data_IF_554166855637
#
_entry.id   IF_554166855637
#
_cell.length_a   1.000
_cell.length_b   1.000
_cell.length_c   1.000
_cell.angle_alpha   90.00
_cell.angle_beta   90.00
_cell.angle_gamma   90.00
#
_symmetry.space_group_name_H-M   'P 1'
#
loop_
_entity.id
_entity.type
_entity.pdbx_description
1 polymer ?
#
# COMPACT_ATOMS: atom_id res chain seq x y z
N UNK A 1 19.00 6.93 6.41
CA UNK A 1 17.61 6.16 7.05
C UNK A 1 18.64 4.97 7.48
N UNK A 2 18.99 5.05 8.58
CA UNK A 2 19.62 3.28 8.96
C UNK A 2 18.49 2.96 9.55
N UNK A 3 17.55 1.46 8.96
CA UNK A 3 16.99 0.67 9.26
C UNK A 3 17.39 -0.28 10.49
N UNK A 4 16.89 -0.05 11.42
CA UNK A 4 16.87 -0.88 12.19
C UNK A 4 17.13 -2.30 11.88
N UNK A 5 18.36 -2.39 11.97
CA UNK A 5 19.47 -4.11 11.63
C UNK A 5 18.87 -5.19 12.42
N UNK A 6 18.29 -6.19 11.83
CA UNK A 6 18.45 -7.45 12.98
C UNK A 6 19.41 -8.06 14.51
N UNK A 7 18.67 -7.96 15.18
CA UNK A 7 19.72 -8.13 16.33
C UNK A 7 20.40 -9.13 15.35
N UNK A 8 20.15 -10.62 14.98
CA UNK A 8 21.05 -11.56 14.15
C UNK A 8 22.46 -11.19 13.33
N UNK A 9 21.80 -9.44 13.16
CA UNK A 9 22.53 -8.89 11.95
C UNK A 9 24.23 -8.90 12.85
N UNK A 10 23.98 -8.21 13.99
CA UNK A 10 24.99 -7.46 14.70
C UNK A 10 25.71 -9.24 15.24
N UNK A 11 24.83 -9.68 15.73
CA UNK A 11 25.36 -10.94 16.27
C UNK A 11 26.20 -11.83 15.01
N UNK A 12 26.23 -11.99 14.28
CA UNK A 12 26.73 -12.39 13.18
C UNK A 12 27.93 -11.43 12.51
N UNK A 13 28.33 -10.33 12.84
CA UNK A 13 29.03 -9.65 12.66
C UNK A 13 30.02 -9.60 13.82
N UNK A 14 29.52 -9.53 14.74
CA UNK A 14 30.63 -9.52 16.18
C UNK A 14 31.36 -11.48 15.66
N UNK A 15 30.79 -11.99 15.12
CA UNK A 15 31.84 -13.43 15.41
C UNK A 15 32.32 -13.47 13.85
N UNK A 16 31.94 -12.66 12.75
CA UNK A 16 32.54 -12.70 11.58
C UNK A 16 33.96 -11.71 11.80
N UNK A 17 34.15 -11.12 13.07
CA UNK A 17 35.10 -9.94 13.45
C UNK A 17 36.15 -11.26 14.80
N UNK A 18 35.51 -11.90 15.40
CA UNK A 18 36.15 -12.44 16.14
C UNK A 18 37.10 -13.57 15.46
N UNK A 19 36.29 -14.12 14.84
CA UNK A 19 37.40 -15.17 13.70
C UNK A 19 38.18 -14.86 12.89
N UNK A 20 37.98 -13.62 12.30
CA UNK A 20 39.08 -12.78 11.92
C UNK A 20 40.20 -12.08 12.22
N UNK A 21 39.50 -11.75 13.71
CA UNK A 21 40.88 -11.65 14.46
C UNK A 21 41.83 -12.84 15.25
N UNK A 22 40.80 -13.69 15.50
CA UNK A 22 41.89 -15.20 15.82
C UNK A 22 42.26 -15.71 14.80
N UNK A 23 42.15 -15.45 13.30
CA UNK A 23 43.20 -16.43 12.85
C UNK A 23 44.63 -14.95 12.71
N UNK A 24 44.35 -13.63 12.50
CA UNK A 24 45.24 -12.79 12.58
C UNK A 24 46.49 -13.24 14.10
N UNK A 25 46.01 -13.56 14.71
CA UNK A 25 46.81 -13.98 16.21
C UNK A 25 47.08 -14.91 15.90
N UNK A 26 46.53 -16.22 15.57
CA UNK A 26 47.06 -17.49 15.86
C UNK A 26 48.51 -17.16 14.34
N UNK A 27 48.43 -16.58 13.33
CA UNK A 27 49.12 -16.31 12.53
C UNK A 27 50.34 -15.46 12.79
N UNK A 28 50.37 -14.71 13.54
CA UNK A 28 51.21 -14.11 14.15
C UNK A 28 51.82 -14.36 15.46
N UNK A 29 51.61 -15.31 16.31
CA UNK A 29 51.93 -16.14 17.85
C UNK A 29 52.77 -17.28 17.29
N UNK A 30 52.35 -17.60 16.18
CA UNK A 30 52.93 -19.32 16.44
C UNK A 30 53.43 -19.54 14.70
N UNK A 31 54.25 -18.78 14.10
CA UNK A 31 55.02 -19.30 12.80
C UNK A 31 55.40 -20.12 12.82
N UNK A 32 55.39 -21.27 12.73
CA UNK A 32 56.39 -22.39 12.77
C UNK A 32 55.49 -23.95 12.67
N UNK A 33 54.33 -23.75 13.29
CA UNK A 33 53.36 -25.19 13.59
C UNK A 33 52.47 -25.35 12.47
N UNK A 34 52.41 -26.60 11.90
CA UNK A 34 51.71 -26.66 10.90
C UNK A 34 50.20 -27.00 11.44
N UNK A 35 49.98 -27.66 12.83
CA UNK A 35 48.74 -27.86 13.17
C UNK A 35 48.09 -26.73 13.39
N UNK A 36 48.87 -25.66 13.81
CA UNK A 36 48.14 -24.09 14.17
C UNK A 36 47.85 -23.63 13.18
N UNK A 37 48.33 -23.31 12.03
CA UNK A 37 48.20 -22.90 10.07
C UNK A 37 46.96 -23.23 9.90
N UNK A 38 46.71 -24.72 10.23
CA UNK A 38 45.53 -25.27 10.03
C UNK A 38 44.67 -24.95 10.72
N UNK A 39 44.39 -24.44 11.98
CA UNK A 39 43.48 -23.40 12.79
C UNK A 39 43.45 -22.25 11.98
N UNK A 40 44.21 -21.87 12.08
CA UNK A 40 44.15 -20.18 11.51
C UNK A 40 43.41 -20.70 10.11
N UNK A 41 43.84 -21.15 9.20
CA UNK A 41 43.06 -21.95 7.48
C UNK A 41 41.22 -21.33 7.84
N UNK A 42 41.25 -22.80 8.72
CA UNK A 42 40.21 -23.20 9.08
C UNK A 42 38.91 -21.78 9.84
N UNK A 43 39.42 -21.00 11.00
CA UNK A 43 38.99 -19.48 11.47
C UNK A 43 38.58 -18.44 9.95
N UNK A 44 39.76 -18.72 9.17
CA UNK A 44 39.42 -17.72 8.16
C UNK A 44 38.49 -18.51 7.28
N UNK A 45 38.09 -19.58 6.90
CA UNK A 45 37.12 -20.26 6.51
C UNK A 45 35.35 -19.64 7.04
N UNK A 46 35.90 -19.64 8.16
CA UNK A 46 34.69 -19.62 9.29
C UNK A 46 33.85 -18.02 9.00
N UNK A 47 34.77 -17.27 9.00
CA UNK A 47 35.14 -15.97 9.12
C UNK A 47 34.20 -15.09 7.62
N UNK A 48 34.42 -16.29 6.56
CA UNK A 48 34.42 -15.49 5.28
C UNK A 48 32.63 -16.83 5.23
N UNK A 49 32.27 -17.63 5.61
CA UNK A 49 31.22 -18.39 5.97
C UNK A 49 30.17 -17.34 6.58
N UNK A 50 30.15 -16.39 7.76
CA UNK A 50 29.94 -15.55 7.96
C UNK A 50 29.47 -14.16 7.47
N UNK A 51 31.02 -13.40 6.28
CA UNK A 51 30.75 -12.78 5.54
C UNK A 51 29.50 -13.24 4.39
N UNK A 52 29.44 -14.52 4.10
CA UNK A 52 28.86 -15.27 3.13
C UNK A 52 26.70 -14.74 3.95
N UNK A 53 26.84 -15.22 5.02
CA UNK A 53 25.74 -15.28 5.56
C UNK A 53 25.31 -13.96 5.72
N UNK A 54 26.15 -12.92 6.28
CA UNK A 54 26.01 -11.58 6.24
C UNK A 54 25.38 -10.94 4.82
N UNK A 55 25.94 -11.60 3.76
CA UNK A 55 25.68 -10.96 2.15
C UNK A 55 24.01 -11.16 2.03
N UNK A 56 23.61 -12.62 2.99
CA UNK A 56 21.86 -13.11 2.57
C UNK A 56 21.03 -12.54 3.41
N UNK A 57 21.88 -12.11 4.59
CA UNK A 57 21.08 -11.31 5.96
C UNK A 57 20.99 -9.51 5.30
N UNK A 58 21.98 -9.22 4.92
CA UNK A 58 21.55 -7.60 4.21
C UNK A 58 21.08 -7.79 2.75
N UNK A 59 20.93 -8.75 2.40
CA UNK A 59 19.99 -8.95 0.97
C UNK A 59 20.45 -8.29 -0.19
N UNK A 60 22.70 -8.01 0.03
CA UNK A 60 23.20 -7.70 -0.98
C UNK A 60 22.95 -8.11 -2.37
N UNK A 61 22.35 -9.28 -2.01
CA UNK A 61 22.21 -10.20 -3.59
C UNK A 61 20.95 -9.78 -4.26
N UNK A 62 20.09 -9.55 -3.13
CA UNK A 62 18.56 -9.42 -3.99
C UNK A 62 17.79 -11.39 -3.17
N UNK A 63 18.83 -12.07 -2.98
CA UNK A 63 18.05 -13.55 -2.59
C UNK A 63 17.74 -13.35 -1.94
N UNK A 64 17.33 -12.74 -0.70
CA UNK A 64 15.99 -12.70 -0.28
C UNK A 64 15.12 -12.14 -0.82
N UNK A 65 14.22 -13.06 -1.13
CA UNK A 65 12.84 -12.62 -1.34
C UNK A 65 12.04 -11.48 -0.45
N UNK A 66 12.12 -10.41 -1.05
CA UNK A 66 11.59 -10.05 -0.84
C UNK A 66 10.48 -10.24 -0.19
N UNK A 67 9.06 -10.59 0.76
CA UNK A 67 7.75 -11.53 0.38
C UNK A 67 7.76 -11.48 -0.67
N UNK A 68 7.68 -11.78 -1.27
CA UNK A 68 7.45 -11.67 -3.07
C UNK A 68 5.88 -11.01 -3.57
N UNK A 69 6.35 -10.25 -4.57
CA UNK A 69 4.86 -9.89 -5.30
C UNK A 69 4.13 -10.63 -4.77
N UNK A 70 3.20 -10.35 -4.48
CA UNK A 70 1.54 -10.75 -3.92
C UNK A 70 0.96 -11.18 -4.91
N UNK A 71 1.57 -12.57 -5.22
CA UNK A 71 0.92 -13.39 -6.31
C UNK A 71 -0.72 -13.23 -6.95
N UNK A 72 -1.18 -12.62 -5.83
CA UNK A 72 -2.58 -12.66 -5.91
C UNK A 72 -2.76 -10.59 -5.48
N UNK A 73 -2.03 -10.08 -5.83
CA UNK A 73 -1.99 -8.24 -5.65
C UNK A 73 -3.34 -7.86 -6.58
N UNK A 74 -3.40 -8.13 -7.77
CA UNK A 74 -4.39 -7.61 -8.90
C UNK A 74 -5.24 -8.24 -8.48
N UNK A 75 -5.85 -9.79 -7.75
CA UNK A 75 -6.55 -9.93 -7.51
C UNK A 75 -7.37 -9.65 -5.63
N UNK A 76 -6.68 -9.59 -5.16
CA UNK A 76 -7.22 -8.70 -3.97
C UNK A 76 -7.71 -6.89 -4.56
N UNK A 77 -7.24 -6.79 -5.02
CA UNK A 77 -7.18 -5.05 -5.94
C UNK A 77 -8.74 -5.26 -6.43
N UNK A 78 -8.71 -6.26 -7.34
CA UNK A 78 -9.99 -6.57 -8.32
C UNK A 78 -11.50 -6.45 -7.11
N UNK A 79 -10.76 -7.32 -6.03
CA UNK A 79 -11.77 -8.04 -4.80
C UNK A 79 -12.46 -6.74 -3.80
N UNK A 80 -11.39 -5.63 -4.38
CA UNK A 80 -11.61 -4.12 -3.36
C UNK A 80 -12.44 -3.77 -4.07
N UNK A 81 -12.32 -3.27 -5.40
CA UNK A 81 -12.84 -2.75 -6.17
C UNK A 81 -14.26 -3.50 -6.57
N UNK A 82 -14.63 -4.73 -6.58
CA UNK A 82 -15.52 -5.28 -6.54
C UNK A 82 -16.57 -5.30 -6.01
N UNK A 83 -16.30 -5.27 -4.63
CA UNK A 83 -16.72 -5.07 -3.40
C UNK A 83 -17.25 -3.86 -3.22
N UNK A 84 -16.56 -2.98 -3.54
CA UNK A 84 -17.02 -1.14 -3.75
C UNK A 84 -18.46 -0.83 -4.47
N UNK A 85 -17.96 -2.08 -5.59
CA UNK A 85 -19.04 -1.33 -6.52
C UNK A 85 -20.24 -2.37 -6.10
N UNK A 86 -20.13 -3.59 -5.81
CA UNK A 86 -21.99 -3.99 -5.27
C UNK A 86 -22.29 -3.04 -4.32
N UNK A 87 -21.51 -2.29 -3.34
CA UNK A 87 -21.91 -1.67 -1.99
C UNK A 87 -22.60 -0.42 -2.53
N UNK A 88 -21.91 -0.02 -3.88
CA UNK A 88 -22.44 1.26 -4.71
C UNK A 88 -23.66 0.86 -5.53
N UNK A 89 -23.97 -0.15 -6.12
CA UNK A 89 -25.25 -0.90 -6.42
C UNK A 89 -26.61 -0.67 -5.67
N UNK A 90 -26.05 -1.18 -4.28
CA UNK A 90 -27.08 -1.36 -3.45
C UNK A 90 -27.24 -0.30 -2.75
N UNK A 91 -26.42 0.76 -2.51
CA UNK A 91 -27.05 1.70 -1.55
C UNK A 91 -27.38 3.17 -2.24
N UNK A 92 -27.02 3.27 -3.99
CA UNK A 92 -27.22 4.50 -4.83
C UNK A 92 -27.65 3.81 -6.38
N UNK A 93 -28.70 2.99 -6.37
CA UNK A 93 -28.85 2.63 -7.51
C UNK A 93 -29.49 3.68 -8.65
N UNK A 94 -29.08 3.56 -9.82
CA UNK A 94 -28.74 4.47 -10.73
C UNK A 94 -27.85 5.12 -10.69
N UNK A 95 -26.83 5.37 -9.66
CA UNK A 95 -25.62 6.32 -9.92
C UNK A 95 -24.94 6.37 -11.24
N UNK A 96 -24.16 7.42 -11.40
CA UNK A 96 -23.41 7.97 -12.33
C UNK A 96 -22.20 8.37 -11.75
N UNK A 97 -20.94 7.36 -11.85
CA UNK A 97 -19.75 7.62 -11.38
C UNK A 97 -18.96 8.28 -12.37
N UNK A 98 -17.98 9.04 -12.10
CA UNK A 98 -16.73 9.12 -12.13
C UNK A 98 -15.10 8.70 -11.31
N UNK A 99 -14.57 8.07 -12.13
CA UNK A 99 -13.45 7.41 -11.51
C UNK A 99 -12.01 8.01 -11.75
N UNK A 100 -12.00 8.36 -10.65
CA UNK A 100 -10.04 9.29 -10.64
C UNK A 100 -9.07 8.31 -10.04
N UNK A 101 -8.41 7.88 -11.52
CA UNK A 101 -6.93 7.31 -10.82
C UNK A 101 -5.93 8.28 -10.92
N UNK A 102 -4.75 7.62 -10.99
CA UNK A 102 -3.48 8.28 -11.45
C UNK A 102 -2.80 7.07 -12.31
N UNK A 103 -2.04 8.17 -12.90
CA UNK A 103 -1.26 7.25 -14.17
C UNK A 103 0.21 6.65 -13.58
N UNK A 104 1.17 6.11 -13.35
CA UNK A 104 2.54 5.68 -13.14
C UNK A 104 3.86 6.76 -13.86
N UNK A 105 4.57 6.49 -14.14
CA UNK A 105 5.73 7.41 -14.13
C UNK A 105 5.83 7.05 -15.61
N UNK A 106 6.06 5.71 -16.20
CA UNK A 106 5.75 5.92 -17.45
C UNK A 106 4.31 6.00 -18.38
N UNK A 107 3.31 6.95 -17.21
CA UNK A 107 2.00 6.61 -18.44
C UNK A 107 1.39 5.55 -18.38
N UNK A 108 1.68 4.45 -18.03
CA UNK A 108 0.63 3.40 -17.94
C UNK A 108 -0.27 3.17 -16.49
N UNK A 109 -1.57 3.05 -16.46
CA UNK A 109 -2.65 2.82 -15.71
C UNK A 109 -2.29 1.81 -14.66
N UNK A 110 -1.55 0.95 -14.77
CA UNK A 110 -1.29 0.19 -13.33
C UNK A 110 -2.80 -0.33 -12.91
N UNK A 111 -2.41 -0.46 -11.60
CA UNK A 111 -3.75 -0.92 -10.77
C UNK A 111 -5.16 -0.35 -11.38
N UNK A 112 -5.33 0.88 -11.94
CA UNK A 112 -6.33 1.54 -12.40
C UNK A 112 -7.35 0.79 -13.24
N UNK A 113 -6.65 -0.43 -14.31
CA UNK A 113 -7.27 -0.90 -15.04
C UNK A 113 -7.77 -1.99 -14.51
N UNK A 114 -7.57 -2.50 -13.21
CA UNK A 114 -7.68 -3.84 -12.23
C UNK A 114 -8.88 -3.02 -11.67
N UNK A 115 -9.27 -1.97 -11.17
CA UNK A 115 -9.55 -1.14 -10.56
C UNK A 115 -11.18 -0.71 -11.36
N UNK A 116 -10.89 -0.29 -12.24
CA UNK A 116 -12.04 0.11 -14.00
C UNK A 116 -12.87 -1.29 -14.03
N UNK A 117 -12.14 -2.31 -14.35
CA UNK A 117 -12.53 -3.61 -14.16
C UNK A 117 -13.57 -4.02 -13.72
N UNK A 118 -13.25 -4.43 -12.02
CA UNK A 118 -13.96 -4.73 -11.03
C UNK A 118 -14.79 -3.98 -10.63
N UNK A 119 -14.64 -2.78 -10.41
CA UNK A 119 -15.85 -2.31 -10.08
C UNK A 119 -16.93 -1.78 -11.06
N UNK A 120 -16.57 -1.77 -12.44
CA UNK A 120 -17.83 -1.72 -13.56
C UNK A 120 -18.49 -3.18 -12.90
N UNK A 121 -17.35 -4.54 -13.08
CA UNK A 121 -18.34 -5.55 -12.70
C UNK A 121 -19.41 -5.69 -11.59
N UNK A 122 -18.78 -5.37 -10.29
CA UNK A 122 -19.54 -4.66 -9.03
C UNK A 122 -20.80 -3.82 -9.31
N UNK A 123 -20.86 -3.27 -10.25
CA UNK A 123 -21.68 -2.19 -10.23
C UNK A 123 -22.94 -2.87 -10.87
N UNK A 124 -22.51 -3.84 -11.99
CA UNK A 124 -23.36 -4.66 -12.54
C UNK A 124 -24.37 -3.58 -13.58
N UNK A 125 -25.84 -4.00 -13.64
CA UNK A 125 -26.77 -2.94 -14.65
C UNK A 125 -26.87 -1.53 -13.37
N UNK A 126 -27.17 -1.73 -12.46
CA UNK A 126 -27.73 -1.02 -11.13
C UNK A 126 -27.16 0.55 -10.96
N UNK A 127 -25.28 0.61 -11.90
CA UNK A 127 -25.09 1.62 -11.88
C UNK A 127 -23.76 1.96 -12.74
N UNK A 128 -22.99 2.95 -12.96
CA UNK A 128 -22.49 2.78 -14.41
C UNK A 128 -21.22 4.44 -14.00
N UNK A 129 -20.28 3.81 -14.50
CA UNK A 129 -18.98 4.38 -15.10
C UNK A 129 -19.88 5.40 -15.99
N UNK A 130 -19.32 6.47 -15.92
CA UNK A 130 -19.31 7.58 -16.99
C UNK A 130 -17.92 8.08 -17.88
N UNK A 131 -17.05 8.13 -16.76
CA UNK A 131 -15.85 8.97 -16.99
C UNK A 131 -14.75 7.92 -16.32
N UNK A 132 -13.59 7.75 -16.85
CA UNK A 132 -12.18 7.51 -16.04
C UNK A 132 -11.45 8.69 -16.43
N UNK A 133 -10.87 9.08 -15.16
CA UNK A 133 -10.02 10.18 -15.26
C UNK A 133 -8.97 9.99 -14.79
N UNK A 134 -7.57 10.30 -15.11
CA UNK A 134 -6.24 9.71 -14.40
C UNK A 134 -5.64 11.00 -14.41
N UNK A 135 -5.23 11.14 -13.53
CA UNK A 135 -4.11 12.14 -12.73
C UNK A 135 -2.72 12.09 -13.03
N UNK A 136 -1.55 12.81 -13.37
CA UNK A 136 -0.45 12.24 -14.11
C UNK A 136 0.83 12.55 -12.94
N UNK A 137 1.17 11.45 -12.20
CA UNK A 137 2.58 11.46 -11.46
C UNK A 137 3.27 12.89 -11.84
N UNK A 138 4.15 13.40 -11.05
CA UNK A 138 5.47 14.34 -11.22
C UNK A 138 6.88 14.10 -10.52
N UNK A 139 7.66 14.15 -10.76
CA UNK A 139 8.53 14.49 -9.66
C UNK A 139 8.55 15.59 -9.04
N UNK A 140 8.63 15.46 -7.50
CA UNK A 140 8.85 16.90 -6.42
C UNK A 140 10.34 17.15 -7.10
N UNK A 141 11.24 18.14 -6.14
CA UNK A 141 12.18 19.08 -6.18
C UNK A 141 13.08 17.75 -5.42
N UNK A 142 13.08 17.03 -4.61
CA UNK A 142 13.22 16.45 -4.07
C UNK A 142 13.78 14.33 -4.91
N UNK A 143 13.21 14.71 -6.40
CA UNK A 143 12.91 13.79 -7.03
C UNK A 143 11.95 12.37 -6.93
N UNK A 144 11.57 12.72 -5.74
CA UNK A 144 10.27 11.85 -5.06
C UNK A 144 8.82 11.79 -6.52
N UNK A 145 8.34 10.90 -5.93
CA UNK A 145 7.14 11.09 -7.01
C UNK A 145 5.85 11.69 -5.87
N UNK A 146 5.23 12.50 -6.52
CA UNK A 146 4.37 12.94 -6.06
C UNK A 146 2.81 13.01 -6.75
N UNK A 147 1.86 13.04 -6.85
CA UNK A 147 0.53 13.43 -7.58
C UNK A 147 0.49 14.81 -7.52
N UNK A 148 0.44 15.01 -9.00
CA UNK A 148 0.05 16.36 -9.39
C UNK A 148 -1.17 16.63 -9.20
N UNK A 149 -1.63 16.55 -8.43
CA UNK A 149 -3.10 16.60 -7.84
C UNK A 149 -3.42 18.33 -7.24
N UNK A 150 -4.16 18.75 -7.40
CA UNK A 150 -4.58 20.09 -6.72
C UNK A 150 -6.28 19.97 -6.50
N UNK A 151 -6.94 20.65 -5.95
CA UNK A 151 -7.74 21.43 -5.24
C UNK A 151 -8.75 21.56 -7.06
N UNK A 152 -8.55 22.52 -7.56
CA UNK A 152 -9.04 22.77 -9.02
C UNK A 152 -8.98 21.70 -9.75
N UNK A 153 -8.54 20.98 -9.96
CA UNK A 153 -8.51 19.51 -10.75
C UNK A 153 -9.51 19.11 -10.61
N UNK A 154 -9.91 18.17 -9.23
CA UNK A 154 -11.03 17.65 -8.93
C UNK A 154 -11.94 18.70 -9.16
N UNK A 155 -12.19 20.01 -9.18
CA UNK A 155 -13.16 21.22 -9.31
C UNK A 155 -13.61 21.10 -10.62
N UNK A 156 -12.75 20.99 -11.71
CA UNK A 156 -12.62 20.95 -12.51
C UNK A 156 -13.53 19.30 -13.33
N UNK A 157 -13.24 18.52 -12.79
CA UNK A 157 -13.29 16.98 -13.13
C UNK A 157 -15.12 17.02 -13.07
N UNK A 158 -15.79 17.42 -11.92
CA UNK A 158 -16.84 17.19 -11.38
C UNK A 158 -17.84 18.48 -12.79
N UNK A 159 -17.36 19.45 -12.83
CA UNK A 159 -18.10 20.08 -13.80
C UNK A 159 -17.78 19.86 -15.01
N UNK A 160 -17.02 19.08 -15.42
CA UNK A 160 -16.82 18.47 -16.92
C UNK A 160 -18.26 17.26 -16.93
N UNK A 161 -18.60 16.50 -15.70
CA UNK A 161 -19.43 15.53 -15.73
C UNK A 161 -20.71 16.09 -15.45
N UNK A 162 -21.31 16.87 -15.21
CA UNK A 162 -22.62 17.28 -14.77
C UNK A 162 -23.94 16.50 -14.64
N UNK A 163 -23.68 15.11 -14.74
CA UNK A 163 -24.37 14.24 -15.27
C UNK A 163 -23.99 13.10 -14.11
N UNK A 164 -22.83 13.64 -13.55
CA UNK A 164 -22.43 11.95 -12.22
C UNK A 164 -22.63 12.68 -11.56
N UNK A 165 -23.20 11.55 -10.61
CA UNK A 165 -23.65 12.20 -8.56
C UNK A 165 -22.76 11.59 -7.52
N UNK A 166 -21.45 11.03 -8.35
CA UNK A 166 -20.86 10.39 -7.91
C UNK A 166 -19.25 10.21 -8.27
N UNK A 167 -18.08 10.46 -6.85
CA UNK A 167 -16.72 10.56 -7.33
C UNK A 167 -16.39 9.43 -6.75
N UNK A 168 -15.06 8.57 -7.25
CA UNK A 168 -14.74 7.43 -6.80
C UNK A 168 -13.08 7.85 -6.90
N UNK A 169 -12.35 7.77 -6.12
CA UNK A 169 -10.95 7.79 -5.96
C UNK A 169 -10.13 6.63 -5.96
N UNK A 170 -9.00 6.15 -6.55
CA UNK A 170 -8.34 4.91 -6.16
C UNK A 170 -6.69 5.84 -5.68
N UNK A 171 -7.00 6.96 -5.42
CA UNK A 171 -5.54 7.92 -4.59
C UNK A 171 -5.67 8.50 -3.93
N UNK A 172 -7.27 8.89 -3.20
CA UNK A 172 -7.20 9.36 -2.15
C UNK A 172 -7.69 10.81 -3.01
N UNK A 173 -7.77 11.86 -1.79
CA UNK A 173 -8.10 13.45 -2.27
C UNK A 173 -7.00 14.09 -2.23
N UNK A 174 -6.43 15.19 -2.54
CA UNK A 174 -5.78 16.26 -2.19
C UNK A 174 -5.81 17.10 -0.93
N UNK A 175 -4.65 17.43 -0.50
CA UNK A 175 -5.01 18.53 0.97
C UNK A 175 -5.37 19.68 0.51
N UNK A 176 -6.58 19.78 1.37
CA UNK A 176 -7.41 21.07 1.20
C UNK A 176 -8.41 21.09 0.65
N UNK A 177 -8.85 20.01 0.55
CA UNK A 177 -10.31 19.62 -0.69
C UNK A 177 -10.99 20.30 0.28
N UNK A 178 -11.60 19.97 1.67
CA UNK A 178 -12.40 20.57 2.17
C UNK A 178 -12.60 22.05 2.04
N UNK A 179 -11.90 22.71 1.19
CA UNK A 179 -11.87 24.05 0.68
C UNK A 179 -12.45 24.56 -0.50
N UNK A 180 -12.94 23.57 -0.96
CA UNK A 180 -13.25 23.45 -2.79
C UNK A 180 -14.92 23.21 -2.49
N UNK A 181 -15.26 23.89 -3.99
CA UNK A 181 -16.69 23.75 -4.18
C UNK A 181 -17.05 22.34 -4.30
N UNK A 182 -16.69 21.20 -5.25
CA UNK A 182 -16.45 19.83 -4.43
C UNK A 182 -17.11 19.01 -3.09
N UNK A 183 -16.18 19.52 -1.89
CA UNK A 183 -16.66 19.02 -0.52
C UNK A 183 -18.02 20.39 -0.41
N UNK A 184 -18.35 21.47 -0.55
CA UNK A 184 -19.36 21.88 -0.31
C UNK A 184 -20.82 20.84 -1.04
N UNK A 185 -20.77 20.46 -2.30
CA UNK A 185 -21.69 19.74 -2.67
C UNK A 185 -21.67 18.74 -2.28
N UNK A 186 -20.88 17.82 -1.83
CA UNK A 186 -20.83 16.40 -0.90
C UNK A 186 -21.18 16.67 0.27
N UNK A 187 -21.17 17.60 1.24
CA UNK A 187 -21.93 18.21 2.40
C UNK A 187 -23.01 18.63 2.38
N UNK A 188 -23.70 19.06 1.24
CA UNK A 188 -25.19 18.93 0.59
C UNK A 188 -25.79 18.22 0.13
N UNK A 189 -24.89 16.57 -0.32
CA UNK A 189 -25.30 15.62 -0.66
C UNK A 189 -25.57 15.80 -2.17
N UNK A 190 -25.48 16.98 -2.92
CA UNK A 190 -25.25 16.84 -4.48
C UNK A 190 -24.24 15.99 -4.91
N UNK A 191 -23.17 15.87 -4.49
CA UNK A 191 -22.10 14.34 -4.76
C UNK A 191 -21.77 13.52 -3.86
N UNK A 192 -21.73 12.45 -3.93
CA UNK A 192 -21.09 11.25 -3.48
C UNK A 192 -19.81 11.04 -3.15
N UNK A 193 -18.95 11.28 -2.46
CA UNK A 193 -17.75 10.75 -2.31
C UNK A 193 -16.88 9.73 -1.97
N UNK A 194 -16.29 9.17 -2.53
CA UNK A 194 -15.88 7.73 -1.74
C UNK A 194 -14.37 7.30 -2.61
N UNK A 195 -13.87 6.83 -1.18
CA UNK A 195 -11.85 6.68 -1.18
C UNK A 195 -11.72 4.92 -1.43
N UNK A 196 -12.08 4.30 -3.19
CA UNK A 196 -11.80 3.37 -2.79
C UNK A 196 -10.26 2.51 -2.79
N UNK A 197 -9.01 3.82 -2.61
CA UNK A 197 -7.72 3.51 -2.91
C UNK A 197 -7.04 4.59 -1.89
N UNK A 198 -6.15 4.91 -0.79
CA UNK A 198 -5.72 5.99 -0.54
C UNK A 198 -5.47 6.21 0.82
N UNK A 199 -4.87 7.37 1.56
CA UNK A 199 -4.71 7.87 2.81
C UNK A 199 -6.20 7.99 3.75
N UNK A 200 -6.54 7.43 3.84
CA UNK A 200 -7.86 7.92 4.86
C UNK A 200 -7.93 8.69 6.08
N UNK A 201 -6.64 8.92 6.54
CA UNK A 201 -6.57 9.46 7.98
C UNK A 201 -6.62 10.75 7.93
N UNK A 202 -6.48 11.88 7.06
CA UNK A 202 -6.82 13.35 6.93
C UNK A 202 -8.05 13.24 6.68
N UNK A 203 -9.41 12.43 6.27
CA UNK A 203 -10.70 12.33 6.14
C UNK A 203 -11.64 11.87 7.41
N UNK A 204 -10.94 11.28 8.51
CA UNK A 204 -11.85 10.90 9.85
C UNK A 204 -12.67 11.66 10.24
N UNK A 205 -12.95 12.87 9.85
CA UNK A 205 -14.27 13.86 10.64
C UNK A 205 -15.01 13.76 9.58
N UNK A 206 -14.28 13.89 8.31
CA UNK A 206 -15.26 13.51 7.00
C UNK A 206 -16.13 12.00 6.84
N UNK A 207 -15.24 11.21 6.74
CA UNK A 207 -15.98 9.85 7.21
C UNK A 207 -17.56 10.10 8.10
N UNK A 208 -17.01 10.36 9.67
CA UNK A 208 -18.04 10.16 10.59
C UNK A 208 -18.95 11.50 9.96
N UNK A 209 -19.14 12.42 9.53
CA UNK A 209 -19.86 13.33 9.00
C UNK A 209 -20.35 12.84 7.84
N UNK A 210 -20.10 11.75 7.15
CA UNK A 210 -20.91 11.30 5.86
C UNK A 210 -20.76 11.73 4.77
N UNK A 211 -20.06 12.98 4.85
CA UNK A 211 -19.54 13.69 3.88
C UNK A 211 -18.49 13.10 3.07
N UNK A 212 -17.75 12.26 2.91
CA UNK A 212 -17.35 10.99 2.81
C UNK A 212 -17.88 9.20 2.58
N UNK A 213 -18.86 9.47 1.97
CA UNK A 213 -19.79 8.50 2.34
C UNK A 213 -19.28 7.06 2.27
N UNK A 214 -18.03 6.51 1.73
CA UNK A 214 -17.22 5.45 2.06
C UNK A 214 -15.81 5.35 1.51
N UNK A 215 -15.06 4.79 2.88
CA UNK A 215 -13.77 4.65 2.56
C UNK A 215 -13.04 3.50 2.23
N UNK A 216 -12.00 3.00 2.10
CA UNK A 216 -11.76 1.90 2.31
C UNK A 216 -9.83 1.86 3.17
N UNK A 217 -10.05 1.26 3.76
CA UNK A 217 -8.58 0.71 4.61
C UNK A 217 -8.42 -1.29 4.66
N UNK A 218 -7.09 -1.42 4.82
CA UNK A 218 -6.92 -2.40 4.75
C UNK A 218 -6.88 -2.92 6.40
N UNK A 219 -6.73 -4.01 6.97
CA UNK A 219 -6.98 -4.49 8.14
C UNK A 219 -5.81 -4.50 8.48
N UNK A 220 -5.97 -3.80 10.19
CA UNK A 220 -4.68 -3.54 11.32
C UNK A 220 -3.95 -4.95 11.28
N UNK A 221 -5.05 -5.87 11.11
CA UNK A 221 -4.26 -7.09 11.61
C UNK A 221 -4.29 -8.01 10.34
N UNK A 222 -4.20 -7.83 9.23
CA UNK A 222 -4.33 -8.41 8.20
C UNK A 222 -3.08 -9.82 8.16
N UNK A 223 -2.70 -10.74 8.09
CA UNK A 223 -1.77 -11.27 8.29
C UNK A 223 -1.50 -12.00 6.86
N UNK A 224 -0.39 -12.52 6.04
CA UNK A 224 -0.17 -12.97 4.54
C UNK A 224 -1.25 -14.51 4.96
N UNK A 225 -1.95 -14.34 4.40
CA UNK A 225 -2.77 -16.04 4.42
C UNK A 225 -2.40 -17.19 2.72
N UNK A 226 -1.83 -18.47 3.04
CA UNK A 226 -1.57 -18.94 2.40
C UNK A 226 -3.01 -19.24 1.46
N UNK A 227 -4.35 -19.62 2.18
CA UNK A 227 -4.98 -19.75 1.46
C UNK A 227 -6.01 -18.73 0.73
N UNK A 228 -5.83 -18.84 -0.04
CA UNK A 228 -6.06 -17.77 -1.64
C UNK A 228 -8.05 -18.22 -1.55
N UNK A 229 -8.87 -17.24 -1.03
CA UNK A 229 -10.05 -17.63 -1.72
C UNK A 229 -10.69 -17.44 -2.72
N UNK A 230 -11.43 -18.13 -3.65
CA UNK A 230 -12.11 -17.78 -4.94
C UNK A 230 -12.88 -16.36 -4.65
N UNK A 231 -13.99 -16.62 -3.89
CA UNK A 231 -14.98 -15.48 -3.30
C UNK A 231 -14.30 -14.14 -3.26
N UNK A 232 -14.57 -13.16 -3.76
CA UNK A 232 -14.13 -11.35 -4.20
C UNK A 232 -14.55 -10.84 -2.98
N UNK A 233 -15.87 -11.05 -1.90
CA UNK A 233 -16.37 -10.69 -0.86
C UNK A 233 -14.87 -11.51 0.30
N UNK A 234 -14.69 -12.85 0.36
CA UNK A 234 -13.64 -13.22 0.94
C UNK A 234 -12.42 -12.42 1.06
N UNK A 235 -11.93 -12.43 -0.56
CA UNK A 235 -10.97 -11.68 -0.56
C UNK A 235 -10.62 -10.77 0.19
N UNK A 236 -11.72 -10.05 -0.28
CA UNK A 236 -12.02 -8.84 0.38
C UNK A 236 -11.88 -8.24 1.85
N UNK A 237 -12.47 -9.28 2.48
CA UNK A 237 -12.59 -9.47 4.32
C UNK A 237 -11.78 -9.60 4.88
N UNK A 238 -10.95 -10.65 4.11
CA UNK A 238 -9.05 -11.18 4.72
C UNK A 238 -8.68 -9.57 4.91
N UNK A 239 -8.42 -9.06 3.90
CA UNK A 239 -7.77 -7.67 3.78
C UNK A 239 -7.62 -6.47 4.03
N UNK A 240 -9.41 -5.94 3.42
CA UNK A 240 -9.53 -5.03 3.84
C UNK A 240 -10.90 -4.71 4.80
N UNK A 241 -11.33 -3.66 4.50
CA UNK A 241 -12.12 -2.86 5.70
C UNK A 241 -13.19 -1.89 5.00
N UNK A 242 -14.45 -2.07 4.77
CA UNK A 242 -15.13 -1.21 4.15
C UNK A 242 -15.56 0.07 5.44
N UNK A 243 -15.61 1.24 5.20
CA UNK A 243 -15.49 1.86 6.26
C UNK A 243 -16.77 3.13 5.77
N UNK A 244 -17.68 3.04 6.95
CA UNK A 244 -18.91 4.33 6.63
C UNK A 244 -19.07 5.27 7.80
N UNK A 245 -20.01 5.85 7.99
CA UNK A 245 -20.47 7.20 8.84
C UNK A 245 -20.72 5.79 10.02
N UNK A 246 -21.62 5.02 9.45
CA UNK A 246 -21.94 3.83 10.61
C UNK A 246 -21.30 2.96 11.04
N UNK A 247 -20.02 2.72 10.61
CA UNK A 247 -18.80 1.63 11.91
C UNK A 247 -17.60 2.88 12.00
N UNK A 248 -17.87 3.78 11.75
CA UNK A 248 -16.73 4.80 12.04
C UNK A 248 -16.22 4.88 13.12
N UNK A 249 -17.09 5.48 14.46
CA UNK A 249 -16.99 5.08 15.42
C UNK A 249 -16.33 4.11 16.16
N UNK A 250 -16.79 2.87 15.88
CA UNK A 250 -16.33 1.62 15.97
C UNK A 250 -15.05 1.28 16.24
N UNK A 251 -14.67 1.39 14.57
CA UNK A 251 -13.76 0.78 14.21
C UNK A 251 -12.53 1.70 14.58
N UNK A 252 -12.46 3.41 14.79
CA UNK A 252 -11.74 4.28 15.38
C UNK A 252 -11.41 3.95 17.00
N UNK A 253 -12.49 3.85 17.71
CA UNK A 253 -12.56 3.40 18.76
C UNK A 253 -11.85 1.94 19.59
N UNK A 254 -11.71 0.85 18.20
CA UNK A 254 -11.51 -0.58 18.29
C UNK A 254 -9.93 -0.03 17.99
N UNK A 255 -9.53 -0.31 17.03
CA UNK A 255 -8.22 0.06 16.38
C UNK A 255 -7.57 1.22 16.39
N UNK A 256 -7.69 2.27 16.92
CA UNK A 256 -7.26 3.43 16.98
C UNK A 256 -6.82 3.43 15.66
N UNK A 257 -4.83 4.33 16.08
CA UNK A 257 -3.99 4.67 15.03
C UNK A 257 -3.28 3.39 13.77
N UNK A 258 -3.91 1.73 14.29
CA UNK A 258 -3.62 0.80 13.56
C UNK A 258 -5.00 0.86 12.07
N UNK A 259 -5.78 1.74 12.25
CA UNK A 259 -6.87 1.29 10.96
C UNK A 259 -6.21 2.23 9.78
N UNK A 260 -4.30 2.81 9.69
CA UNK A 260 -4.10 3.40 8.72
C UNK A 260 -2.84 3.46 8.08
N UNK A 261 -2.58 2.01 8.45
CA UNK A 261 -1.35 1.78 7.94
C UNK A 261 -1.53 0.31 6.60
N UNK A 262 -1.33 1.49 5.30
CA UNK A 262 -1.34 0.81 3.67
C UNK A 262 0.30 1.02 3.96
#
# INVERSE_FOLDING_TARGET
>A
MLTEMSPLFYIVLALMVGFFALSIYMMKTHAGLRHKHALAVFSLFLSIACAIALLFIADVFGLRKSKGPDIHLNDYEAARAYTVGRYIAQTWPGSKLILVGALTLDGSKGLNEVYEAALKKGLGPDASIVAVEYIKKKKNKKGREVLDINNKDFSKLVRKYPECDMLVTTTGFPWGIDKTHLWKDAETGSIILIILNGDIRPFRSAIKAGIISAAISYRPWWTFDPKFPEDPFEKFKQRYILITKDNADELWRRYKRRLFWN
#
